data_IF_817944713251
#
_entry.id   IF_817944713251
#
_cell.length_a   1.000
_cell.length_b   1.000
_cell.length_c   1.000
_cell.angle_alpha   90.00
_cell.angle_beta   90.00
_cell.angle_gamma   90.00
#
_symmetry.space_group_name_H-M   'P 1'
#
loop_
_entity.id
_entity.type
_entity.pdbx_description
1 polymer ?
#
# COMPACT_ATOMS: atom_id res chain seq x y z
N UNK A 1 -18.67 10.83 8.06
CA UNK A 1 -16.89 11.15 7.72
C UNK A 1 -16.35 9.19 7.68
N UNK A 2 -16.02 9.10 7.12
CA UNK A 2 -15.45 7.17 7.09
C UNK A 2 -13.72 7.64 6.76
N UNK A 3 -13.40 6.71 7.69
CA UNK A 3 -11.90 6.71 7.40
C UNK A 3 -11.53 5.93 6.56
N UNK A 4 -12.45 5.49 5.86
CA UNK A 4 -12.28 4.27 4.60
C UNK A 4 -11.72 4.55 3.68
N UNK A 5 -12.31 5.98 3.22
CA UNK A 5 -12.07 6.82 2.04
C UNK A 5 -10.86 7.31 1.67
N UNK A 6 -10.22 7.54 3.10
CA UNK A 6 -8.85 7.80 3.26
C UNK A 6 -7.52 7.03 2.77
N UNK A 7 -8.01 5.70 2.89
CA UNK A 7 -7.04 4.93 2.85
C UNK A 7 -6.94 4.38 1.35
N UNK A 8 -7.93 5.01 0.70
CA UNK A 8 -8.16 4.20 -1.06
C UNK A 8 -7.34 4.90 -1.66
N UNK A 9 -6.42 6.36 -1.00
CA UNK A 9 -5.73 6.97 -2.21
C UNK A 9 -4.28 6.45 -1.87
N UNK A 10 -3.82 6.57 -0.77
CA UNK A 10 -2.33 6.05 -0.47
C UNK A 10 -2.54 4.38 -0.79
N UNK A 11 -3.32 3.89 -1.01
CA UNK A 11 -3.14 2.40 -1.70
C UNK A 11 -2.91 2.63 -2.92
N UNK A 12 -3.59 3.25 -3.83
CA UNK A 12 -3.77 3.43 -5.20
C UNK A 12 -2.68 4.19 -5.65
N UNK A 13 -1.89 5.42 -4.98
CA UNK A 13 -0.65 6.08 -5.29
C UNK A 13 0.49 4.84 -4.84
N UNK A 14 0.25 3.57 -3.77
CA UNK A 14 1.97 2.68 -3.85
C UNK A 14 1.49 2.15 -4.86
N UNK A 15 0.28 1.68 -5.13
CA UNK A 15 0.60 0.74 -6.57
C UNK A 15 0.98 1.45 -7.93
N UNK A 16 0.26 2.47 -7.79
CA UNK A 16 1.09 3.40 -9.22
C UNK A 16 2.44 3.63 -9.08
N UNK A 17 2.86 4.06 -7.63
CA UNK A 17 4.07 4.24 -7.65
C UNK A 17 5.23 2.53 -7.92
N UNK A 18 4.81 1.74 -7.44
CA UNK A 18 5.65 0.30 -7.54
C UNK A 18 5.32 0.18 -8.95
N UNK A 19 4.22 -0.16 -9.77
CA UNK A 19 4.16 -0.31 -11.09
C UNK A 19 4.98 0.45 -11.51
N UNK A 20 5.44 1.70 -11.43
CA UNK A 20 6.27 2.39 -12.27
C UNK A 20 7.80 2.10 -12.14
N UNK A 21 8.24 2.06 -10.96
CA UNK A 21 9.66 1.30 -10.20
C UNK A 21 9.79 0.01 -10.49
N UNK A 22 8.98 -0.90 -10.42
CA UNK A 22 8.99 -2.34 -10.54
C UNK A 22 8.63 -2.60 -11.98
N UNK A 23 8.15 -2.10 -12.91
CA UNK A 23 7.93 -2.15 -14.29
C UNK A 23 6.76 -3.42 -14.23
N UNK A 24 6.03 -3.94 -13.07
CA UNK A 24 5.33 -4.69 -13.05
C UNK A 24 4.29 -4.75 -11.85
N UNK A 25 2.91 -4.88 -12.58
CA UNK A 25 1.75 -4.98 -11.79
C UNK A 25 2.08 -6.06 -10.49
N UNK A 26 1.18 -5.46 -9.11
CA UNK A 26 0.82 -6.50 -8.23
C UNK A 26 0.35 -7.38 -8.61
N UNK A 27 -0.18 -8.61 -8.08
CA UNK A 27 -1.23 -9.39 -8.19
C UNK A 27 -2.16 -9.34 -7.08
N UNK A 28 -3.32 -9.91 -7.31
CA UNK A 28 -4.83 -9.63 -6.93
C UNK A 28 -4.72 -10.03 -5.10
N UNK A 29 -3.14 -11.22 -4.61
CA UNK A 29 -2.66 -11.25 -3.48
C UNK A 29 -2.47 -10.06 -2.90
N UNK A 30 -1.27 -9.82 -3.81
CA UNK A 30 -0.15 -8.61 -2.85
C UNK A 30 -1.34 -7.25 -2.58
N UNK A 31 -1.82 -6.81 -3.72
CA UNK A 31 -2.80 -6.09 -3.31
C UNK A 31 -3.75 -6.13 -2.20
N UNK A 32 -4.43 -7.10 -2.01
CA UNK A 32 -5.21 -7.31 -0.45
C UNK A 32 -4.13 -7.32 0.50
N UNK A 33 -3.13 -7.84 0.40
CA UNK A 33 -2.13 -7.80 1.41
C UNK A 33 -1.94 -6.56 1.89
N UNK A 34 -1.79 -5.48 0.88
CA UNK A 34 -1.45 -4.14 1.01
C UNK A 34 -2.91 -3.37 1.36
N UNK A 35 -3.65 -3.77 0.83
CA UNK A 35 -4.97 -2.82 1.20
C UNK A 35 -4.90 -3.58 3.05
N UNK A 36 -4.77 -4.42 3.57
CA UNK A 36 -4.87 -4.81 5.13
C UNK A 36 -3.91 -4.31 5.79
N UNK A 37 -2.90 -3.94 5.41
CA UNK A 37 -1.70 -3.63 5.65
C UNK A 37 -1.81 -2.39 5.92
N UNK A 38 -2.81 -1.45 4.66
CA UNK A 38 -2.77 0.37 5.43
C UNK A 38 -3.52 0.55 6.21
N UNK A 39 -4.98 -0.31 5.71
CA UNK A 39 -6.02 -0.25 6.77
C UNK A 39 -5.17 -0.37 8.60
N UNK A 40 -4.88 -1.13 8.48
CA UNK A 40 -4.42 -1.57 10.02
C UNK A 40 -3.12 -0.33 10.25
N UNK A 41 -2.59 0.25 9.93
CA UNK A 41 -1.77 1.31 10.10
C UNK A 41 -2.91 2.65 10.11
N UNK A 42 -3.67 2.87 9.47
CA UNK A 42 -4.90 3.52 10.01
C UNK A 42 -5.16 3.53 11.17
N UNK A 43 -5.53 2.37 11.58
CA UNK A 43 -6.41 1.90 12.79
C UNK A 43 -5.74 2.28 13.96
N UNK A 44 -4.53 2.28 13.62
CA UNK A 44 -3.12 2.52 14.95
C UNK A 44 -2.71 3.78 14.62
N UNK A 45 -3.45 4.78 14.04
CA UNK A 45 -2.96 6.27 13.94
C UNK A 45 -2.37 6.72 12.88
N UNK A 46 -1.82 6.14 12.19
CA UNK A 46 -0.68 6.54 11.04
C UNK A 46 -2.02 7.40 10.40
N UNK A 47 -2.07 8.38 10.12
CA UNK A 47 -3.46 8.95 9.31
C UNK A 47 -2.74 10.03 7.92
N UNK A 48 -1.56 10.23 7.84
CA UNK A 48 -0.77 10.94 6.93
C UNK A 48 -0.96 10.23 5.59
N UNK A 49 -1.58 11.01 4.26
CA UNK A 49 -1.61 10.10 2.97
C UNK A 49 -0.10 9.16 2.46
N UNK A 50 0.93 10.37 2.68
CA UNK A 50 1.70 10.29 2.45
C UNK A 50 2.85 9.44 2.65
N UNK A 51 2.52 9.27 4.52
CA UNK A 51 3.14 7.95 4.83
C UNK A 51 2.76 6.98 4.50
N UNK A 52 1.28 6.34 4.63
CA UNK A 52 0.92 5.19 4.25
C UNK A 52 1.06 5.21 3.18
N UNK A 53 1.29 6.34 2.02
CA UNK A 53 1.71 5.87 1.06
C UNK A 53 3.38 4.75 1.14
N UNK A 54 3.97 5.52 1.46
CA UNK A 54 5.18 5.30 1.71
C UNK A 54 5.62 3.95 2.51
N UNK A 55 4.97 3.22 3.28
CA UNK A 55 4.59 2.24 4.18
C UNK A 55 4.05 1.72 3.05
N UNK A 56 2.66 1.45 2.14
CA UNK A 56 2.41 0.56 1.36
C UNK A 56 3.28 0.59 -0.25
N UNK A 57 4.78 1.51 -0.58
CA UNK A 57 5.49 1.20 -1.30
C UNK A 57 6.18 0.16 -0.94
N UNK A 58 6.42 0.63 0.24
CA UNK A 58 7.60 -0.77 1.36
C UNK A 58 7.66 -1.89 1.20
N UNK A 59 6.18 -2.01 1.24
CA UNK A 59 5.40 -3.27 1.94
C UNK A 59 5.25 -4.11 0.68
N UNK A 60 4.94 -3.99 -0.35
CA UNK A 60 5.10 -4.07 -1.98
C UNK A 60 6.67 -4.81 -2.33
N UNK A 61 7.05 -3.85 -1.72
CA UNK A 61 8.62 -3.71 -2.35
C UNK A 61 9.04 -5.36 -1.34
N UNK A 62 8.49 -5.33 -0.10
CA UNK A 62 9.29 -6.58 0.86
C UNK A 62 8.75 -7.81 0.30
N UNK A 63 7.65 -7.80 -0.23
CA UNK A 63 6.99 -9.16 -0.94
C UNK A 63 7.81 -9.34 -1.74
N UNK A 64 8.30 -8.43 -2.73
CA UNK A 64 8.95 -8.84 -4.34
C UNK A 64 10.12 -9.36 -3.79
N UNK A 65 10.57 -9.08 -2.44
CA UNK A 65 12.10 -10.01 -2.12
C UNK A 65 11.56 -11.09 -1.61
N UNK A 66 10.71 -11.37 -0.64
CA UNK A 66 10.63 -12.35 -0.05
C UNK A 66 10.00 -13.53 -1.22
N UNK A 67 9.65 -13.48 -2.27
CA UNK A 67 9.10 -14.29 -3.30
C UNK A 67 10.43 -14.53 -4.29
N UNK A 68 11.45 -13.97 -4.13
CA UNK A 68 12.84 -14.63 -4.46
C UNK A 68 13.61 -15.63 -3.68
#
# INVERSE_FOLDING_TARGET
MTPIENIAKPIARAIKIYRSVARQDPDLRARRGLARHIKRLADEGVRDPNRLTVHGLTYLRNLERREH
#
